data_IF_336444074919
#
_entry.id   IF_336444074919
#
_cell.length_a   1.000
_cell.length_b   1.000
_cell.length_c   1.000
_cell.angle_alpha   90.00
_cell.angle_beta   90.00
_cell.angle_gamma   90.00
#
_symmetry.space_group_name_H-M   'P 1'
#
loop_
_entity.id
_entity.type
_entity.pdbx_description
1 polymer ?
#
# COMPACT_ATOMS: atom_id res chain seq x y z
N UNK A 1 -24.98 -12.34 2.60
CA UNK A 1 -25.59 -11.15 1.77
C UNK A 1 -24.51 -10.60 0.99
N UNK A 2 -24.33 -11.14 -0.33
CA UNK A 2 -22.80 -10.63 -1.00
C UNK A 2 -23.17 -9.31 -1.96
N UNK A 3 -23.05 -8.37 -1.04
CA UNK A 3 -22.38 -6.80 -1.69
C UNK A 3 -22.03 -6.95 -3.15
N UNK A 4 -22.87 -6.21 -4.05
CA UNK A 4 -22.13 -6.19 -5.60
C UNK A 4 -20.92 -5.51 -5.22
N UNK A 5 -20.14 -6.62 -6.17
CA UNK A 5 -18.67 -5.66 -6.84
C UNK A 5 -19.50 -4.98 -7.89
N UNK A 6 -19.38 -3.19 -7.72
CA UNK A 6 -19.60 -2.87 -8.64
C UNK A 6 -18.08 -2.04 -9.14
N UNK A 7 -17.30 -2.37 -10.04
CA UNK A 7 -16.05 -1.34 -10.49
C UNK A 7 -16.55 0.04 -10.32
N UNK A 8 -15.76 0.76 -9.36
CA UNK A 8 -16.03 1.94 -8.26
C UNK A 8 -15.39 2.17 -7.65
N UNK A 9 -14.48 3.52 -7.01
CA UNK A 9 -13.98 3.83 -6.10
C UNK A 9 -15.02 3.94 -5.18
N UNK A 10 -14.38 3.49 -4.01
CA UNK A 10 -15.35 3.44 -2.95
C UNK A 10 -15.07 4.97 -1.89
N UNK A 11 -16.36 5.65 -1.41
CA UNK A 11 -16.49 6.93 -0.89
C UNK A 11 -17.54 6.87 0.10
N UNK A 12 -17.28 5.94 1.28
CA UNK A 12 -18.04 6.01 2.28
C UNK A 12 -17.58 6.68 3.52
N UNK A 13 -18.61 7.44 3.94
CA UNK A 13 -19.05 7.99 5.02
C UNK A 13 -18.63 7.18 6.11
N UNK A 14 -19.50 5.91 6.24
CA UNK A 14 -19.48 5.02 7.75
C UNK A 14 -19.90 3.81 6.86
N UNK A 15 -18.04 2.98 7.00
CA UNK A 15 -18.43 1.76 7.09
C UNK A 15 -17.23 0.81 8.15
N UNK A 16 -17.70 -0.36 7.88
CA UNK A 16 -16.92 -0.95 8.89
C UNK A 16 -15.76 -1.69 8.19
N UNK A 17 -14.18 -1.08 8.19
CA UNK A 17 -13.34 -1.67 7.46
C UNK A 17 -12.66 -2.46 8.19
N UNK A 18 -11.87 -3.70 7.41
CA UNK A 18 -11.23 -4.81 8.14
C UNK A 18 -10.13 -4.18 7.52
N UNK A 19 -8.85 -4.77 8.20
CA UNK A 19 -7.37 -4.41 8.04
C UNK A 19 -6.62 -5.83 8.34
N UNK A 20 -6.53 -6.72 7.40
CA UNK A 20 -5.49 -7.81 7.61
C UNK A 20 -4.71 -7.23 8.17
N UNK A 21 -3.33 -7.65 9.05
CA UNK A 21 -2.11 -7.13 9.60
C UNK A 21 -1.40 -8.44 9.52
N UNK A 22 -1.04 -8.83 8.14
CA UNK A 22 -0.39 -10.33 8.06
C UNK A 22 0.89 -10.19 8.07
N UNK A 23 1.94 -11.26 8.33
CA UNK A 23 3.00 -11.47 8.29
C UNK A 23 3.70 -12.17 7.04
N UNK A 24 4.66 -11.92 6.10
CA UNK A 24 5.31 -12.98 5.03
C UNK A 24 5.89 -13.77 5.37
N UNK A 25 5.88 -14.44 6.85
CA UNK A 25 5.97 -16.04 6.95
C UNK A 25 5.45 -15.77 8.23
N UNK A 26 4.94 -17.09 8.69
CA UNK A 26 5.03 -17.45 9.76
C UNK A 26 5.96 -17.20 10.85
N UNK A 27 5.26 -16.82 12.37
CA UNK A 27 5.32 -16.13 13.37
C UNK A 27 4.79 -15.90 14.55
N UNK A 28 5.31 -15.06 14.92
CA UNK A 28 4.14 -14.50 16.53
C UNK A 28 2.86 -13.46 16.30
N UNK A 29 1.84 -14.14 16.91
CA UNK A 29 0.91 -12.98 17.00
C UNK A 29 0.73 -12.27 18.51
N UNK A 30 0.90 -11.43 18.72
CA UNK A 30 1.74 -10.47 19.72
C UNK A 30 -0.06 -10.07 20.76
N UNK A 31 -1.38 -10.33 20.02
CA UNK A 31 -2.46 -9.53 20.64
C UNK A 31 -3.80 -10.79 20.24
N UNK A 32 -4.66 -10.80 21.10
CA UNK A 32 -5.91 -11.57 21.11
C UNK A 32 -6.59 -10.94 20.60
N UNK A 33 -7.85 -11.63 20.26
CA UNK A 33 -8.89 -11.41 19.59
C UNK A 33 -9.65 -10.55 20.56
N UNK A 34 -10.50 -9.16 20.28
CA UNK A 34 -10.89 -8.41 21.29
C UNK A 34 -10.17 -7.32 21.67
N UNK A 35 -8.82 -7.49 21.90
CA UNK A 35 -8.23 -6.60 22.15
C UNK A 35 -8.40 -5.33 21.65
N UNK A 36 -8.46 -3.75 21.91
CA UNK A 36 -8.55 -2.37 21.26
C UNK A 36 -6.76 -2.17 21.40
N UNK A 37 -6.47 -1.80 19.67
CA UNK A 37 -4.94 -1.72 19.55
C UNK A 37 -5.05 0.18 18.57
N UNK A 38 -3.88 0.68 19.34
CA UNK A 38 -3.88 2.00 18.82
C UNK A 38 -2.85 1.97 17.16
N UNK A 39 -2.62 2.52 16.33
CA UNK A 39 -1.99 2.20 14.87
C UNK A 39 -0.42 2.02 15.04
N UNK A 40 0.66 1.84 16.06
CA UNK A 40 1.60 1.64 15.95
C UNK A 40 2.31 0.09 17.16
N UNK A 41 0.87 -0.12 17.83
CA UNK A 41 0.87 -1.37 18.72
C UNK A 41 1.26 -2.35 17.33
N UNK A 42 2.56 -2.81 18.22
CA UNK A 42 2.87 -4.08 16.92
C UNK A 42 1.80 -5.37 17.38
N UNK A 43 1.40 -5.81 16.26
CA UNK A 43 0.15 -7.05 16.69
C UNK A 43 1.19 -8.54 16.14
N UNK A 44 2.20 -8.81 15.64
CA UNK A 44 2.58 -9.51 14.73
C UNK A 44 3.95 -9.40 14.72
N UNK A 45 4.92 -10.56 14.54
CA UNK A 45 6.31 -10.58 14.01
C UNK A 45 6.48 -11.69 13.92
N UNK A 46 7.91 -11.16 12.90
CA UNK A 46 8.59 -12.76 12.51
C UNK A 46 10.37 -12.62 12.10
N UNK A 47 10.69 -13.42 12.19
CA UNK A 47 12.31 -13.00 11.65
C UNK A 47 12.41 -13.91 9.83
N UNK A 48 12.72 -12.53 9.17
CA UNK A 48 13.21 -13.25 7.61
C UNK A 48 14.38 -13.43 7.89
N UNK A 49 14.88 -15.23 6.99
CA UNK A 49 16.13 -15.13 6.59
C UNK A 49 17.40 -14.52 6.27
N UNK A 50 18.28 -14.23 6.85
CA UNK A 50 19.26 -13.62 6.53
C UNK A 50 19.74 -13.71 5.18
N UNK A 51 20.21 -12.84 4.14
CA UNK A 51 20.79 -13.45 2.57
C UNK A 51 22.14 -13.94 2.69
N UNK A 52 22.50 -14.85 1.91
CA UNK A 52 23.29 -15.65 1.56
C UNK A 52 24.53 -15.43 1.10
N UNK A 53 25.59 -15.84 1.94
CA UNK A 53 26.62 -14.96 1.09
C UNK A 53 27.77 -16.04 1.25
N UNK A 54 27.96 -15.94 -0.16
CA UNK A 54 29.60 -17.03 -0.76
C UNK A 54 30.81 -16.66 -1.08
N UNK A 55 31.64 -17.19 0.30
CA UNK A 55 33.05 -16.71 0.49
C UNK A 55 33.72 -17.88 -0.16
N UNK A 56 34.82 -17.60 -1.22
CA UNK A 56 35.69 -18.39 -1.63
C UNK A 56 36.99 -18.26 -1.09
N UNK A 57 37.01 -19.42 0.03
CA UNK A 57 38.17 -18.98 1.06
C UNK A 57 39.56 -19.64 0.12
N UNK A 58 39.53 -20.61 -0.59
CA UNK A 58 39.98 -21.11 -1.60
C UNK A 58 40.97 -20.34 -2.33
N UNK A 59 40.38 -19.59 -3.04
CA UNK A 59 40.79 -18.07 -3.72
C UNK A 59 41.57 -17.32 -3.10
N UNK A 60 40.76 -17.06 -1.94
CA UNK A 60 41.07 -15.72 -1.46
C UNK A 60 43.05 -16.55 -0.62
N UNK A 61 42.80 -17.43 -0.29
CA UNK A 61 44.08 -17.84 0.92
C UNK A 61 45.10 -18.73 -0.83
N UNK A 62 44.83 -18.71 -1.68
CA UNK A 62 45.21 -19.59 -2.31
C UNK A 62 45.78 -21.14 -2.57
N UNK A 63 44.78 -21.36 -1.96
CA UNK A 63 44.72 -23.31 -1.58
C UNK A 63 44.10 -24.30 -2.37
N UNK A 64 44.45 -25.67 -2.71
CA UNK A 64 43.10 -26.43 -2.94
C UNK A 64 42.11 -26.49 -1.75
N UNK A 65 40.56 -26.68 -2.83
CA UNK A 65 39.60 -26.64 -1.71
C UNK A 65 39.69 -27.65 -0.77
N UNK A 66 40.60 -29.06 -0.59
CA UNK A 66 40.64 -30.27 -0.34
C UNK A 66 41.25 -29.53 0.94
N UNK A 67 41.80 -28.71 1.15
CA UNK A 67 42.57 -28.21 2.23
C UNK A 67 41.85 -27.18 3.34
N UNK A 68 40.53 -26.88 2.44
CA UNK A 68 40.03 -26.07 3.14
C UNK A 68 39.90 -25.82 4.13
N UNK A 69 39.57 -27.03 5.22
CA UNK A 69 38.81 -27.35 6.46
C UNK A 69 40.01 -27.72 7.71
N UNK A 70 41.85 -27.32 6.97
CA UNK A 70 42.73 -27.01 7.72
C UNK A 70 42.68 -25.59 8.19
N UNK A 71 42.78 -25.14 7.20
CA UNK A 71 42.63 -23.20 7.69
C UNK A 71 41.54 -22.80 8.20
N UNK A 72 40.40 -23.22 8.05
CA UNK A 72 39.19 -22.82 8.77
C UNK A 72 39.88 -22.35 11.03
N UNK A 73 39.08 -20.93 10.81
CA UNK A 73 39.06 -20.84 12.43
C UNK A 73 37.98 -20.90 12.97
N UNK A 74 36.80 -20.83 12.43
CA UNK A 74 35.75 -20.92 12.86
C UNK A 74 34.59 -22.66 12.55
N UNK A 75 33.98 -23.10 13.68
CA UNK A 75 32.73 -24.20 13.37
C UNK A 75 31.87 -23.58 12.82
N UNK A 76 31.53 -24.68 11.49
CA UNK A 76 29.63 -24.94 11.09
C UNK A 76 29.07 -24.28 12.40
N UNK A 77 27.75 -23.12 12.19
CA UNK A 77 26.96 -22.47 13.42
C UNK A 77 27.62 -21.56 14.06
N UNK A 78 28.86 -21.41 14.21
CA UNK A 78 29.22 -20.58 15.27
C UNK A 78 28.75 -18.97 14.26
N UNK A 79 28.36 -18.08 15.13
CA UNK A 79 28.06 -16.77 14.87
C UNK A 79 29.65 -15.82 14.46
N UNK A 80 29.33 -15.13 13.45
CA UNK A 80 30.73 -14.23 12.76
C UNK A 80 30.08 -12.96 12.85
N UNK A 81 31.18 -12.17 13.08
CA UNK A 81 31.10 -10.64 12.76
C UNK A 81 31.89 -10.13 11.31
N UNK A 82 31.25 -9.21 10.87
CA UNK A 82 31.98 -8.73 9.71
C UNK A 82 33.20 -7.85 9.93
N UNK A 83 34.44 -8.53 9.31
CA UNK A 83 35.83 -7.87 9.77
C UNK A 83 36.41 -9.29 10.42
N UNK A 84 35.63 -10.58 11.09
CA UNK A 84 36.11 -11.39 11.64
C UNK A 84 36.71 -12.27 11.24
N UNK A 85 37.85 -12.90 11.03
CA UNK A 85 38.76 -13.84 10.61
C UNK A 85 38.04 -15.69 10.50
N UNK A 86 37.36 -15.76 9.39
CA UNK A 86 36.80 -17.00 9.05
C UNK A 86 37.93 -18.18 8.59
N UNK A 87 39.28 -17.58 8.24
CA UNK A 87 40.38 -18.78 7.63
C UNK A 87 41.55 -18.12 7.90
N UNK A 88 42.64 -18.97 7.96
CA UNK A 88 44.14 -18.23 8.21
C UNK A 88 44.96 -19.03 8.24
N UNK A 89 46.07 -19.54 6.95
CA UNK A 89 47.13 -20.07 6.64
C UNK A 89 48.02 -20.51 7.02
N UNK A 90 48.98 -21.60 7.77
CA UNK A 90 49.82 -21.59 8.75
C UNK A 90 50.82 -20.93 8.31
N UNK A 91 51.19 -20.57 7.35
CA UNK A 91 52.72 -20.23 6.76
C UNK A 91 53.85 -20.77 6.54
N UNK A 92 55.04 -20.34 6.02
CA UNK A 92 56.49 -20.52 5.95
C UNK A 92 57.14 -20.39 7.60
N UNK A 93 57.36 -21.06 8.49
CA UNK A 93 57.42 -21.17 9.52
C UNK A 93 56.60 -20.07 10.46
N UNK A 94 55.61 -20.06 10.35
CA UNK A 94 54.74 -19.04 11.09
C UNK A 94 54.67 -17.38 10.23
N UNK A 95 55.36 -17.31 9.42
CA UNK A 95 55.69 -16.07 8.00
C UNK A 95 54.54 -16.22 7.29
N UNK A 96 53.93 -14.91 6.46
CA UNK A 96 53.58 -14.82 5.21
C UNK A 96 52.67 -15.53 5.53
N UNK A 97 51.64 -15.17 7.01
CA UNK A 97 50.49 -16.07 6.30
C UNK A 97 49.55 -15.11 5.61
N UNK A 98 48.28 -15.76 5.41
CA UNK A 98 47.04 -14.96 4.47
C UNK A 98 45.85 -15.38 5.15
N UNK A 99 44.92 -14.31 5.31
CA UNK A 99 43.84 -14.60 6.06
C UNK A 99 42.64 -14.02 5.15
N UNK A 100 41.87 -14.95 5.42
CA UNK A 100 39.86 -14.38 4.60
C UNK A 100 39.47 -14.07 6.11
N UNK A 101 38.58 -12.82 5.92
CA UNK A 101 37.73 -11.96 6.85
C UNK A 101 36.36 -12.80 6.33
N UNK A 102 35.57 -12.18 7.57
CA UNK A 102 33.71 -12.66 7.16
C UNK A 102 33.33 -10.75 6.90
N UNK A 103 33.05 -10.77 5.21
CA UNK A 103 31.98 -9.85 4.97
C UNK A 103 31.05 -9.21 5.66
N UNK A 104 30.24 -9.73 6.50
CA UNK A 104 28.91 -9.87 7.11
C UNK A 104 28.98 -10.28 8.49
N UNK A 105 27.81 -9.75 8.93
CA UNK A 105 27.26 -10.54 10.46
C UNK A 105 26.57 -11.46 10.57
N UNK A 106 27.07 -12.67 10.79
CA UNK A 106 26.12 -13.51 10.50
C UNK A 106 26.84 -15.07 11.29
N UNK A 107 26.12 -16.14 10.48
CA UNK A 107 26.45 -17.36 10.83
C UNK A 107 27.03 -18.35 9.77
N UNK A 108 28.22 -19.28 10.14
CA UNK A 108 28.71 -20.32 9.22
C UNK A 108 28.10 -21.24 8.85
N UNK A 109 27.06 -20.97 7.86
CA UNK A 109 25.76 -22.50 7.85
C UNK A 109 26.82 -23.63 6.70
N UNK A 110 27.83 -23.48 6.16
CA UNK A 110 28.52 -24.75 5.54
C UNK A 110 29.42 -24.32 4.82
N UNK A 111 30.70 -25.57 5.07
CA UNK A 111 31.55 -25.38 4.26
C UNK A 111 31.79 -26.22 3.31
N UNK A 112 32.30 -26.33 1.96
CA UNK A 112 32.63 -27.14 0.63
C UNK A 112 33.87 -27.43 0.26
N UNK A 113 34.57 -28.39 1.06
CA UNK A 113 35.45 -28.81 0.28
C UNK A 113 35.93 -29.47 -0.92
N UNK A 114 34.79 -29.59 -1.67
CA UNK A 114 34.85 -29.66 -3.40
C UNK A 114 35.05 -28.37 -4.00
N UNK A 115 34.22 -27.37 -3.75
CA UNK A 115 34.64 -25.75 -4.25
C UNK A 115 35.02 -25.09 -3.59
N UNK A 116 36.11 -25.30 -2.43
CA UNK A 116 36.57 -24.34 -1.37
C UNK A 116 35.86 -23.20 -1.12
N UNK A 117 34.59 -22.93 -0.84
CA UNK A 117 33.87 -21.94 -0.43
C UNK A 117 33.05 -22.38 0.91
N UNK A 118 32.80 -21.40 1.90
CA UNK A 118 31.83 -21.15 2.62
C UNK A 118 30.14 -20.66 2.56
N UNK A 119 29.66 -21.02 2.81
CA UNK A 119 28.26 -20.85 3.31
C UNK A 119 28.20 -19.51 4.36
N UNK A 120 28.25 -18.53 4.48
CA UNK A 120 27.53 -17.71 5.31
C UNK A 120 26.12 -17.05 5.21
N UNK A 121 25.63 -17.10 6.10
CA UNK A 121 24.05 -16.74 6.35
C UNK A 121 24.30 -15.54 7.44
N UNK A 122 22.87 -14.30 6.65
CA UNK A 122 23.39 -13.07 7.72
C UNK A 122 22.16 -13.53 8.72
N UNK A 123 22.29 -12.45 9.49
CA UNK A 123 21.65 -12.75 11.00
C UNK A 123 20.37 -11.92 10.32
N UNK A 124 19.16 -13.31 10.37
CA UNK A 124 17.56 -12.88 10.29
C UNK A 124 17.28 -11.18 10.64
N UNK A 125 16.54 -10.82 9.93
CA UNK A 125 15.59 -9.58 9.92
C UNK A 125 14.55 -9.55 10.23
N UNK A 126 14.19 -9.38 11.41
CA UNK A 126 12.79 -8.75 12.29
C UNK A 126 11.96 -8.29 10.97
N UNK A 127 10.50 -8.52 11.32
CA UNK A 127 9.60 -8.23 10.76
C UNK A 127 8.57 -8.11 11.77
N UNK A 128 7.96 -6.53 12.31
CA UNK A 128 6.98 -6.31 12.81
C UNK A 128 5.90 -5.79 11.64
N UNK A 129 4.49 -6.46 11.90
CA UNK A 129 3.41 -5.61 11.26
C UNK A 129 2.57 -4.83 12.68
N UNK A 130 2.48 -3.78 12.24
CA UNK A 130 1.71 -2.67 13.27
C UNK A 130 0.14 -2.97 12.98
N UNK A 131 -0.86 -2.54 14.35
CA UNK A 131 -2.29 -2.01 13.91
C UNK A 131 -2.97 -1.49 12.85
N UNK A 132 -2.07 -0.45 12.27
CA UNK A 132 -2.27 0.64 11.09
C UNK A 132 -3.18 1.58 11.77
N UNK A 133 -4.02 1.49 11.88
CA UNK A 133 -5.62 2.03 12.46
C UNK A 133 -6.07 1.70 14.38
N UNK A 134 -6.20 2.50 14.45
CA UNK A 134 -6.96 2.62 15.58
C UNK A 134 -8.49 1.60 15.54
N UNK A 135 -8.34 0.75 16.22
CA UNK A 135 -9.36 -0.51 16.23
C UNK A 135 -9.74 -1.44 17.19
N UNK A 136 -9.78 -2.53 16.75
CA UNK A 136 -10.20 -3.81 17.78
C UNK A 136 -10.15 -5.22 16.88
N UNK A 137 -8.99 -5.93 17.53
CA UNK A 137 -8.56 -7.66 17.39
C UNK A 137 -10.05 -8.31 16.60
N UNK A 138 -10.23 -8.38 15.45
CA UNK A 138 -11.95 -8.86 15.06
C UNK A 138 -11.19 -10.60 15.29
N UNK A 139 -10.46 -10.83 14.41
CA UNK A 139 -9.80 -12.53 14.47
C UNK A 139 -8.47 -12.35 15.12
N UNK A 140 -7.88 -13.39 15.21
CA UNK A 140 -6.24 -13.57 15.05
C UNK A 140 -6.12 -14.42 14.22
N UNK A 141 -5.03 -14.77 13.16
CA UNK A 141 -4.87 -15.49 11.91
C UNK A 141 -3.32 -16.29 12.31
N UNK A 142 -3.71 -17.46 13.37
CA UNK A 142 -3.08 -18.31 14.00
C UNK A 142 -1.09 -18.15 12.89
N UNK A 143 0.00 -17.94 13.95
CA UNK A 143 1.19 -17.79 13.36
C UNK A 143 0.84 -16.40 12.04
N UNK A 144 0.17 -16.37 11.84
CA UNK A 144 0.35 -15.15 10.40
C UNK A 144 -0.02 -13.77 10.76
N UNK A 145 -1.10 -13.31 11.93
CA UNK A 145 -1.33 -12.32 12.18
C UNK A 145 -2.86 -12.11 12.86
N UNK A 146 -3.02 -10.87 12.40
CA UNK A 146 -4.50 -10.41 12.89
C UNK A 146 -5.82 -9.71 11.99
N UNK A 147 -6.76 -9.44 12.17
CA UNK A 147 -7.60 -8.77 11.66
C UNK A 147 -7.74 -7.76 12.55
N UNK A 148 -7.83 -6.15 11.81
CA UNK A 148 -7.88 -5.13 13.01
C UNK A 148 -9.39 -4.48 12.16
N UNK A 149 -10.28 -4.18 12.79
CA UNK A 149 -11.75 -3.91 12.44
C UNK A 149 -11.98 -2.50 13.06
N UNK A 150 -12.29 -1.32 12.18
CA UNK A 150 -13.00 -0.32 12.95
C UNK A 150 -14.42 -0.05 12.01
N UNK A 151 -14.91 0.90 12.84
CA UNK A 151 -16.03 1.86 12.00
C UNK A 151 -15.24 2.93 11.41
N UNK A 152 -14.99 3.13 10.20
CA UNK A 152 -14.26 4.46 9.32
C UNK A 152 -15.12 5.16 7.93
N UNK A 153 -14.36 6.30 7.91
CA UNK A 153 -14.73 7.19 6.83
C UNK A 153 -13.57 6.01 5.96
N UNK A 154 -14.20 6.12 4.89
CA UNK A 154 -13.01 5.16 3.96
C UNK A 154 -13.49 5.68 2.49
N UNK A 155 -12.25 5.83 1.72
CA UNK A 155 -11.92 6.64 0.52
C UNK A 155 -11.27 5.89 -0.54
N UNK A 156 -11.17 5.44 -1.49
CA UNK A 156 -10.35 5.20 -2.25
C UNK A 156 -9.81 5.85 -3.37
N UNK A 157 -8.23 5.87 -3.81
CA UNK A 157 -7.68 6.63 -4.87
C UNK A 157 -8.13 5.79 -6.13
N UNK A 158 -7.50 6.51 -7.43
CA UNK A 158 -7.22 5.87 -8.46
C UNK A 158 -6.03 5.51 -8.49
N UNK A 159 -4.95 6.17 -8.07
CA UNK A 159 -3.61 6.03 -8.16
C UNK A 159 -2.94 6.63 -6.31
N UNK A 160 -1.76 5.80 -6.36
CA UNK A 160 -0.87 6.35 -5.14
C UNK A 160 0.69 5.51 -5.43
N UNK A 161 1.39 6.36 -4.55
CA UNK A 161 2.65 5.25 -4.13
C UNK A 161 3.10 6.05 -2.50
N UNK A 162 4.52 5.30 -2.02
CA UNK A 162 4.91 5.69 -0.77
C UNK A 162 4.19 5.04 -0.47
N UNK A 163 3.34 3.69 -0.22
CA UNK A 163 3.39 2.90 1.00
C UNK A 163 1.74 3.23 1.99
N UNK A 164 2.10 2.30 3.20
CA UNK A 164 1.21 3.09 4.67
C UNK A 164 1.67 3.76 5.26
N UNK A 165 0.70 4.64 5.52
CA UNK A 165 1.54 6.29 6.49
C UNK A 165 0.12 6.67 7.33
N UNK A 166 0.55 7.35 8.35
CA UNK A 166 -0.67 7.41 9.20
C UNK A 166 -0.48 9.30 9.20
N UNK A 167 -1.46 10.01 10.06
CA UNK A 167 -1.12 11.12 10.56
C UNK A 167 -2.51 12.05 10.89
N UNK A 168 -2.32 13.01 11.73
CA UNK A 168 -3.75 14.52 11.50
C UNK A 168 -4.17 14.69 10.29
N UNK A 169 -4.89 14.68 10.26
CA UNK A 169 -5.55 15.10 8.63
C UNK A 169 -5.65 16.11 8.79
N UNK A 170 -4.98 17.11 7.50
CA UNK A 170 -5.32 18.99 7.36
C UNK A 170 -5.31 18.73 6.15
N UNK A 171 -6.52 19.54 6.11
CA UNK A 171 -7.37 20.05 4.48
C UNK A 171 -6.40 22.10 4.17
N UNK A 172 -5.62 22.28 3.43
CA UNK A 172 -4.75 23.34 2.97
C UNK A 172 -5.72 23.77 2.35
N UNK A 173 -6.46 23.05 1.54
CA UNK A 173 -7.36 24.39 0.94
C UNK A 173 -8.52 24.51 0.90
N UNK A 174 -9.69 25.68 0.50
CA UNK A 174 -11.01 26.09 0.91
C UNK A 174 -11.47 25.35 -0.20
N UNK A 175 -11.20 25.22 -1.12
CA UNK A 175 -12.34 24.68 -2.19
C UNK A 175 -11.85 23.64 -3.25
N UNK A 176 -12.42 22.50 -3.45
CA UNK A 176 -11.93 21.21 -4.49
C UNK A 176 -11.13 21.17 -5.40
N UNK A 177 -11.43 22.87 -6.14
CA UNK A 177 -10.75 23.30 -7.38
C UNK A 177 -9.27 23.92 -7.13
N UNK A 178 -9.34 24.28 -5.46
CA UNK A 178 -7.91 24.76 -5.75
C UNK A 178 -6.87 24.07 -5.66
N UNK A 179 -5.44 24.65 -5.81
CA UNK A 179 -4.17 24.16 -6.30
C UNK A 179 -3.48 23.86 -4.70
N UNK A 180 -2.99 22.78 -4.50
CA UNK A 180 -2.01 22.71 -3.21
C UNK A 180 -0.62 23.43 -3.59
N UNK A 181 -0.51 24.44 -3.32
CA UNK A 181 1.00 25.07 -3.56
C UNK A 181 2.08 24.75 -2.57
N UNK A 182 3.71 24.87 -3.00
CA UNK A 182 4.50 24.98 -1.48
C UNK A 182 4.38 26.21 -0.76
N UNK A 183 3.80 27.17 -1.44
CA UNK A 183 3.27 27.87 0.11
C UNK A 183 2.65 27.85 1.26
N UNK A 184 1.54 26.89 0.96
CA UNK A 184 0.57 26.56 2.05
C UNK A 184 1.39 25.07 2.65
N UNK A 185 2.58 25.03 2.49
CA UNK A 185 3.03 23.61 3.45
C UNK A 185 4.00 24.29 4.15
N UNK A 186 3.44 24.32 5.39
CA UNK A 186 4.84 25.02 6.69
C UNK A 186 5.05 23.91 7.54
N UNK A 187 6.40 23.87 7.96
CA UNK A 187 6.94 22.91 8.86
C UNK A 187 5.97 22.51 9.77
N UNK A 188 4.56 22.44 10.69
CA UNK A 188 3.48 22.58 11.43
C UNK A 188 2.49 21.47 10.68
N UNK A 189 3.22 20.92 9.53
CA UNK A 189 2.42 19.87 9.03
C UNK A 189 3.35 18.77 8.80
N UNK A 190 4.37 18.16 9.64
CA UNK A 190 5.31 17.33 9.85
C UNK A 190 4.27 16.36 10.44
N UNK A 191 4.36 14.76 9.72
CA UNK A 191 3.65 13.72 10.25
C UNK A 191 1.83 13.92 10.07
N UNK A 192 1.86 14.66 9.23
CA UNK A 192 0.11 15.00 9.19
C UNK A 192 0.12 14.61 7.66
N UNK A 193 -1.32 13.99 7.57
CA UNK A 193 -1.97 13.93 5.97
C UNK A 193 -2.55 14.84 5.64
N UNK A 194 -1.86 15.81 5.09
CA UNK A 194 -2.33 16.78 3.94
C UNK A 194 -3.17 16.67 2.80
N UNK A 195 -4.06 17.63 2.57
CA UNK A 195 -5.17 17.77 1.71
C UNK A 195 -5.12 18.72 0.82
N UNK A 196 -4.67 18.80 -0.69
CA UNK A 196 -5.37 20.09 -1.45
C UNK A 196 -6.70 19.77 -2.60
N UNK A 197 -7.04 20.36 -3.59
CA UNK A 197 -7.86 20.63 -4.05
C UNK A 197 -8.00 19.15 -5.37
N UNK A 198 -7.51 20.06 -6.60
CA UNK A 198 -7.75 19.46 -7.78
C UNK A 198 -6.33 19.32 -8.02
N UNK A 199 -4.95 19.58 -7.47
CA UNK A 199 -3.93 19.51 -8.11
C UNK A 199 -2.67 19.59 -6.97
N UNK A 200 -1.34 18.94 -7.03
CA UNK A 200 -0.25 19.01 -6.44
C UNK A 200 0.78 19.06 -7.35
N UNK A 201 1.39 19.90 -7.41
CA UNK A 201 3.13 20.16 -7.95
C UNK A 201 3.93 19.21 -7.68
N UNK A 202 4.85 19.33 -8.63
CA UNK A 202 5.71 18.76 -8.40
C UNK A 202 6.50 19.50 -6.98
N UNK A 203 6.55 21.13 -7.11
CA UNK A 203 7.65 21.55 -6.24
C UNK A 203 6.99 21.11 -4.95
N UNK A 204 5.67 21.03 -4.76
CA UNK A 204 4.72 21.33 -3.33
C UNK A 204 4.94 19.74 -2.60
N UNK A 205 4.71 19.18 -3.71
CA UNK A 205 4.92 17.76 -3.39
C UNK A 205 5.97 17.17 -2.79
N UNK A 206 7.27 17.87 -3.41
CA UNK A 206 8.85 18.02 -3.19
C UNK A 206 9.10 18.68 -1.59
N UNK A 207 8.45 19.40 -1.23
CA UNK A 207 8.23 20.34 -0.18
C UNK A 207 7.62 19.32 0.65
N UNK A 208 6.45 18.95 0.81
CA UNK A 208 6.07 17.85 1.85
C UNK A 208 6.92 16.88 1.79
N UNK A 209 7.59 16.36 0.86
CA UNK A 209 8.55 15.01 1.40
C UNK A 209 9.54 15.79 2.38
N UNK A 210 9.94 17.12 2.17
CA UNK A 210 11.29 17.87 3.12
C UNK A 210 10.38 17.78 4.13
N UNK A 211 9.59 18.65 4.25
CA UNK A 211 8.71 18.82 5.91
C UNK A 211 8.65 17.53 6.69
N UNK A 212 8.82 16.46 6.27
CA UNK A 212 7.75 14.96 6.46
C UNK A 212 6.62 15.40 6.82
N UNK A 213 5.53 15.73 5.99
CA UNK A 213 4.44 15.28 5.74
C UNK A 213 4.33 13.49 6.11
N UNK A 214 2.99 12.92 6.22
CA UNK A 214 3.08 11.49 6.67
C UNK A 214 2.30 11.37 5.07
N UNK A 215 1.36 11.98 4.52
CA UNK A 215 0.99 12.29 2.97
C UNK A 215 0.39 12.83 2.29
N UNK A 216 0.42 12.93 1.32
CA UNK A 216 -0.37 13.59 0.48
C UNK A 216 -1.36 13.55 -0.67
N UNK A 217 -2.99 14.51 0.03
CA UNK A 217 -4.05 14.19 -1.56
C UNK A 217 -4.54 15.05 -2.13
N UNK A 218 -5.02 14.61 -3.14
CA UNK A 218 -5.40 15.41 -4.06
C UNK A 218 -6.10 15.13 -5.50
N UNK A 219 -6.64 15.53 -6.28
CA UNK A 219 -7.53 15.30 -7.11
C UNK A 219 -6.65 14.65 -8.48
N UNK A 220 -5.03 15.69 -8.79
CA UNK A 220 -4.69 15.08 -9.40
C UNK A 220 -2.97 15.27 -9.46
N UNK A 221 -2.30 14.43 -9.94
CA UNK A 221 -0.60 15.34 -10.23
C UNK A 221 0.14 14.87 -11.83
N UNK A 222 0.97 15.36 -12.12
CA UNK A 222 1.67 15.04 -13.50
C UNK A 222 2.55 14.14 -13.39
N UNK A 223 1.59 13.46 -14.60
CA UNK A 223 2.49 11.91 -14.46
C UNK A 223 4.14 11.87 -14.95
N UNK A 224 4.23 12.78 -15.89
CA UNK A 224 5.93 13.11 -16.07
C UNK A 224 6.44 13.62 -15.27
N UNK A 225 5.58 13.96 -13.71
CA UNK A 225 6.68 14.53 -12.48
C UNK A 225 7.00 13.21 -11.96
N UNK A 226 6.58 12.25 -12.18
CA UNK A 226 6.52 10.59 -11.28
C UNK A 226 8.13 10.36 -11.11
N UNK A 227 8.48 10.49 -12.49
CA UNK A 227 10.49 10.10 -12.39
C UNK A 227 11.12 10.47 -11.69
N UNK A 228 10.74 12.09 -11.24
CA UNK A 228 11.92 13.04 -10.78
C UNK A 228 11.62 12.89 -9.27
N UNK A 229 10.32 11.93 -8.69
CA UNK A 229 10.19 11.89 -7.31
C UNK A 229 11.15 9.95 -7.26
N UNK A 230 10.21 9.63 -8.70
CA UNK A 230 10.94 7.94 -7.59
C UNK A 230 12.04 7.72 -8.56
N UNK A 231 12.84 8.50 -9.00
CA UNK A 231 14.05 8.04 -9.59
C UNK A 231 13.93 6.92 -10.73
N UNK A 232 12.73 6.63 -10.96
CA UNK A 232 12.79 5.41 -12.37
C UNK A 232 11.26 5.76 -13.45
N UNK A 233 11.26 5.22 -14.35
CA UNK A 233 10.13 5.69 -15.60
C UNK A 233 9.29 4.41 -14.82
N UNK A 234 7.61 5.07 -14.30
CA UNK A 234 7.05 3.71 -14.08
C UNK A 234 6.38 3.21 -14.86
N UNK A 235 6.48 1.54 -15.70
CA UNK A 235 6.39 1.04 -16.20
C UNK A 235 4.99 0.80 -16.32
N UNK A 236 4.46 -0.68 -15.23
CA UNK A 236 3.32 -0.78 -14.53
C UNK A 236 3.37 -0.48 -13.28
N UNK A 237 1.71 0.33 -13.31
CA UNK A 237 0.98 0.88 -11.90
C UNK A 237 1.22 -0.10 -10.61
N UNK A 238 2.45 -0.67 -10.39
CA UNK A 238 2.48 -1.50 -9.11
C UNK A 238 3.54 -0.59 -7.90
N UNK A 239 3.25 -0.05 -7.28
CA UNK A 239 3.55 0.94 -6.21
C UNK A 239 3.17 1.04 -5.18
N UNK A 240 3.57 1.20 -3.61
CA UNK A 240 3.88 0.73 -2.52
C UNK A 240 4.63 0.73 -2.12
N UNK A 241 5.99 0.03 -2.47
CA UNK A 241 7.21 0.01 -1.97
C UNK A 241 8.75 0.73 -2.09
N UNK A 242 7.95 1.50 -2.10
CA UNK A 242 9.29 2.87 -2.40
C UNK A 242 9.29 3.80 -0.81
N UNK A 243 10.23 4.40 -0.53
CA UNK A 243 10.49 4.63 0.48
C UNK A 243 10.53 6.50 0.38
N UNK A 244 9.89 6.75 0.03
CA UNK A 244 9.53 8.43 -0.24
C UNK A 244 9.54 9.14 1.05
N UNK A 245 9.25 8.61 2.74
CA UNK A 245 8.66 9.10 3.71
C UNK A 245 6.95 9.22 3.69
N UNK A 246 6.34 10.26 2.38
CA UNK A 246 5.55 10.78 2.38
C UNK A 246 4.79 9.93 1.68
N UNK A 247 3.35 9.02 1.14
CA UNK A 247 2.78 8.85 0.09
C UNK A 247 1.91 10.15 -0.45
N UNK A 248 1.62 9.26 -1.54
CA UNK A 248 0.78 10.26 -2.48
C UNK A 248 -0.36 9.29 -2.46
N UNK A 249 -1.56 9.88 -2.54
CA UNK A 249 -2.83 9.65 -2.93
C UNK A 249 -3.87 10.60 -3.71
N UNK A 250 -4.10 10.04 -5.32
CA UNK A 250 -5.08 10.93 -6.60
C UNK A 250 -5.97 9.75 -6.36
N UNK A 251 -6.92 11.10 -6.07
CA UNK A 251 -8.50 11.00 -6.19
C UNK A 251 -9.61 10.32 -8.09
N UNK A 252 -8.43 11.40 -8.51
CA UNK A 252 -9.15 11.75 -9.44
C UNK A 252 -8.14 11.15 -11.15
N UNK A 253 -7.05 11.16 -10.72
CA UNK A 253 -5.86 10.72 -11.37
C UNK A 253 -4.75 11.54 -11.85
N UNK A 254 -4.08 11.40 -13.39
CA UNK A 254 -3.65 12.58 -13.86
C UNK A 254 -3.85 13.89 -14.35
N UNK A 255 -3.25 14.90 -13.91
CA UNK A 255 -3.65 16.37 -14.30
C UNK A 255 -4.10 16.86 -13.63
N UNK A 256 -4.52 18.26 -13.84
CA UNK A 256 -5.40 18.86 -12.81
C UNK A 256 -6.98 18.79 -13.06
N UNK A 257 -7.39 17.70 -12.09
CA UNK A 257 -8.61 17.69 -11.99
C UNK A 257 -9.07 17.99 -10.63
N UNK A 258 -10.27 18.69 -10.00
CA UNK A 258 -10.60 19.00 -8.92
C UNK A 258 -11.08 17.73 -8.34
N UNK A 259 -10.84 17.51 -6.94
CA UNK A 259 -11.31 16.12 -6.77
C UNK A 259 -13.09 16.28 -6.58
N UNK A 260 -13.40 14.87 -6.33
CA UNK A 260 -15.12 14.75 -6.56
C UNK A 260 -15.43 15.09 -4.81
N UNK A 261 -16.35 16.02 -5.15
CA UNK A 261 -17.39 17.06 -4.27
C UNK A 261 -17.42 15.89 -3.16
N UNK A 262 -17.83 14.96 -3.34
CA UNK A 262 -17.84 14.13 -1.85
C UNK A 262 -16.98 13.54 -1.15
N UNK A 263 -15.88 13.16 -1.75
CA UNK A 263 -14.27 12.94 -1.08
C UNK A 263 -13.83 13.93 -0.61
N UNK A 264 -13.75 15.23 -1.36
CA UNK A 264 -13.49 16.67 -0.32
C UNK A 264 -14.33 17.09 0.60
N UNK A 265 -15.56 17.34 0.26
CA UNK A 265 -16.75 17.12 1.51
C UNK A 265 -16.51 16.25 3.02
N UNK A 266 -15.99 15.13 2.35
CA UNK A 266 -15.75 14.20 3.82
C UNK A 266 -14.50 14.26 4.24
N UNK A 267 -13.40 14.65 3.52
CA UNK A 267 -12.34 15.27 3.91
C UNK A 267 -12.13 16.58 4.63
N UNK A 268 -12.82 17.20 4.57
CA UNK A 268 -12.77 18.47 5.01
C UNK A 268 -14.06 18.31 6.55
N UNK A 269 -14.83 17.86 6.25
CA UNK A 269 -15.57 17.35 7.53
C UNK A 269 -14.38 16.44 9.00
N UNK A 270 -14.14 15.56 8.47
CA UNK A 270 -13.01 14.91 9.17
C UNK A 270 -11.49 15.70 9.57
N UNK A 271 -11.66 17.18 9.10
CA UNK A 271 -10.29 17.93 9.82
C UNK A 271 -9.81 17.93 11.26
N UNK A 272 -8.98 17.38 11.02
CA UNK A 272 -7.77 17.54 12.72
C UNK A 272 -8.27 15.95 13.12
N UNK A 273 -9.08 14.93 12.49
CA UNK A 273 -9.31 13.66 13.04
C UNK A 273 -7.79 12.97 12.47
N UNK A 274 -6.84 11.74 13.30
CA UNK A 274 -6.34 10.52 12.65
C UNK A 274 -6.73 9.99 11.77
N UNK A 275 -5.40 9.78 10.57
CA UNK A 275 -6.27 9.49 9.64
C UNK A 275 -4.78 8.07 9.33
N UNK A 276 -5.48 7.13 8.97
CA UNK A 276 -4.77 5.90 8.27
C UNK A 276 -4.49 5.66 6.42
N UNK A 277 -3.65 6.34 6.08
CA UNK A 277 -2.77 6.05 4.51
C UNK A 277 -2.73 5.30 3.54
N UNK A 278 -3.12 4.77 2.76
CA UNK A 278 -2.15 3.31 2.05
C UNK A 278 -1.86 3.69 0.28
N UNK A 279 -0.51 4.42 0.19
CA UNK A 279 -0.61 4.94 -1.15
C UNK A 279 -0.48 3.94 -2.04
N UNK A 280 -0.44 2.45 -1.61
CA UNK A 280 0.00 1.16 -2.55
C UNK A 280 -0.89 1.12 -3.79
N UNK A 281 -0.53 0.96 -5.27
CA UNK A 281 -1.83 0.63 -6.41
C UNK A 281 -0.70 -0.24 -7.16
N UNK A 282 -1.86 -1.34 -7.47
CA UNK A 282 -1.78 -2.59 -8.12
C UNK A 282 -2.75 -2.43 -9.05
N UNK A 283 -2.56 -2.64 -10.63
CA UNK A 283 -3.80 -2.72 -11.44
C UNK A 283 -4.01 -3.95 -12.03
N UNK A 284 -2.85 -4.75 -11.78
CA UNK A 284 -3.17 -6.23 -12.34
C UNK A 284 -3.06 -7.79 -11.01
N UNK A 285 -3.47 -8.37 -11.65
CA UNK A 285 -3.79 -9.85 -10.47
C UNK A 285 -3.52 -9.36 -8.96
N UNK A 286 -4.86 -9.19 -8.26
CA UNK A 286 -5.06 -8.64 -7.07
C UNK A 286 -5.27 -7.22 -7.00
N UNK A 287 -5.98 -6.72 -7.28
CA UNK A 287 -6.13 -5.23 -7.53
C UNK A 287 -6.33 -4.14 -6.14
N UNK A 288 -5.25 -3.48 -6.10
CA UNK A 288 -4.82 -2.72 -4.53
C UNK A 288 -5.25 -1.47 -5.33
N UNK A 289 -5.77 -0.90 -4.37
CA UNK A 289 -6.63 0.99 -4.61
C UNK A 289 -5.51 1.55 -3.48
N UNK A 290 -5.01 2.61 -3.33
CA UNK A 290 -4.82 3.51 -2.57
C UNK A 290 -5.90 3.75 -1.67
N UNK A 291 -6.14 3.78 -0.18
CA UNK A 291 -6.72 4.36 0.44
C UNK A 291 -6.69 5.35 1.30
N UNK A 292 -7.64 5.85 2.07
CA UNK A 292 -7.90 6.75 3.20
C UNK A 292 -8.84 6.25 4.06
N UNK A 293 -8.30 6.03 5.68
CA UNK A 293 -9.19 5.36 6.52
C UNK A 293 -9.13 6.67 7.63
N UNK A 294 -10.49 6.94 7.78
CA UNK A 294 -10.90 7.68 8.88
C UNK A 294 -11.52 7.12 10.25
N UNK A 295 -10.95 6.35 11.48
CA UNK A 295 -11.86 5.80 12.30
C UNK A 295 -12.41 6.75 13.00
N UNK A 296 -13.79 6.14 13.40
CA UNK A 296 -14.50 7.04 14.11
C UNK A 296 -14.63 6.62 15.13
N UNK A 297 -15.24 7.69 15.79
CA UNK A 297 -15.41 7.60 17.85
C UNK A 297 -16.59 6.85 18.21
N UNK A 298 -16.90 6.87 19.45
CA UNK A 298 -18.40 6.84 19.84
C UNK A 298 -19.08 7.42 19.50
N UNK A 299 -18.65 8.64 19.59
CA UNK A 299 -19.47 10.13 19.91
C UNK A 299 -19.68 10.90 17.90
N UNK A 300 -18.85 10.09 16.80
CA UNK A 300 -18.88 10.38 15.34
C UNK A 300 -20.09 9.49 15.32
N UNK A 301 -20.22 8.47 15.44
CA UNK A 301 -21.13 7.59 15.67
C UNK A 301 -22.69 7.62 16.03
N UNK A 302 -22.52 8.21 17.18
CA UNK A 302 -23.93 8.67 17.29
C UNK A 302 -24.71 10.43 17.03
N UNK A 303 -23.81 10.93 16.32
CA UNK A 303 -24.16 12.26 15.53
C UNK A 303 -24.30 12.23 14.55
N UNK A 304 -23.86 10.98 13.57
CA UNK A 304 -24.45 10.70 12.15
C UNK A 304 -25.84 10.57 12.33
N UNK A 305 -26.84 11.20 11.95
CA UNK A 305 -28.08 10.49 11.28
C UNK A 305 -28.12 9.47 10.43
N UNK A 306 -28.76 8.24 10.39
CA UNK A 306 -28.42 7.31 9.12
C UNK A 306 -28.97 7.65 8.10
N UNK A 307 -28.28 8.55 7.19
CA UNK A 307 -28.46 8.39 5.60
C UNK A 307 -27.83 7.28 5.81
N UNK A 308 -29.01 6.38 4.97
CA UNK A 308 -29.02 5.30 4.75
C UNK A 308 -27.33 5.24 3.66
N UNK A 309 -26.63 4.41 3.87
CA UNK A 309 -25.23 4.47 2.84
C UNK A 309 -25.44 4.30 1.37
N UNK A 310 -25.52 5.66 1.13
CA UNK A 310 -25.10 5.41 -0.27
C UNK A 310 -24.00 5.89 -0.89
N UNK A 311 -23.47 4.20 -0.44
CA UNK A 311 -22.71 3.69 -1.65
C UNK A 311 -23.74 3.62 -2.67
N UNK A 312 -23.93 4.68 -3.35
CA UNK A 312 -24.72 5.24 -4.69
C UNK A 312 -23.98 4.62 -5.54
N UNK A 313 -23.28 2.74 -5.75
CA UNK A 313 -23.36 2.61 -6.87
C UNK A 313 -24.60 2.62 -8.24
N UNK A 314 -24.52 2.54 -9.25
CA UNK A 314 -25.69 2.80 -9.98
C UNK A 314 -27.06 2.15 -9.37
N UNK A 315 -28.00 3.06 -9.40
CA UNK A 315 -29.23 2.38 -8.59
C UNK A 315 -30.55 2.49 -9.81
N UNK A 316 -31.82 1.82 -9.69
CA UNK A 316 -32.96 2.54 -10.28
C UNK A 316 -33.23 3.84 -9.86
N UNK A 317 -33.21 4.41 -11.35
CA UNK A 317 -33.62 5.85 -11.24
C UNK A 317 -32.40 7.06 -11.40
N UNK A 318 -30.75 6.35 -10.99
CA UNK A 318 -29.38 6.99 -11.14
C UNK A 318 -29.45 7.67 -12.60
N UNK A 319 -29.23 8.53 -12.97
CA UNK A 319 -28.33 9.47 -14.25
C UNK A 319 -27.00 8.60 -15.17
N UNK A 320 -26.83 8.14 -15.85
CA UNK A 320 -25.84 7.10 -16.21
C UNK A 320 -25.61 7.35 -17.72
N UNK A 321 -24.09 7.81 -17.76
CA UNK A 321 -23.60 7.84 -19.30
C UNK A 321 -22.80 6.56 -19.39
N UNK A 322 -23.02 5.92 -21.21
CA UNK A 322 -22.36 4.80 -21.44
C UNK A 322 -21.01 5.29 -21.60
N UNK A 323 -19.75 4.64 -20.92
CA UNK A 323 -18.46 5.13 -21.50
C UNK A 323 -17.95 4.18 -21.98
N UNK A 324 -18.35 3.26 -22.99
CA UNK A 324 -18.17 2.27 -23.83
C UNK A 324 -19.05 1.86 -25.33
N UNK A 325 -18.33 1.96 -26.37
CA UNK A 325 -19.00 1.41 -27.97
C UNK A 325 -19.95 0.09 -27.29
N UNK A 326 -21.30 -0.03 -28.16
CA UNK A 326 -21.66 0.52 -29.32
C UNK A 326 -22.41 2.42 -28.69
N UNK A 327 -23.03 2.40 -27.76
CA UNK A 327 -23.42 3.61 -27.36
C UNK A 327 -22.66 4.88 -26.43
N UNK A 328 -21.26 4.35 -26.84
CA UNK A 328 -20.26 5.61 -25.87
C UNK A 328 -20.46 7.11 -26.26
N UNK A 329 -20.81 7.56 -25.05
CA UNK A 329 -21.20 8.90 -25.12
C UNK A 329 -23.03 9.09 -24.40
N UNK A 330 -23.63 8.31 -24.68
CA UNK A 330 -25.16 7.99 -24.85
C UNK A 330 -25.76 8.70 -23.18
N UNK A 331 -26.41 9.22 -22.77
CA UNK A 331 -27.26 9.14 -21.31
C UNK A 331 -28.50 8.72 -21.31
N UNK A 332 -28.33 8.11 -20.30
CA UNK A 332 -29.95 7.74 -19.84
C UNK A 332 -30.37 7.12 -18.00
N UNK A 333 -31.22 6.83 -18.38
CA UNK A 333 -31.30 6.62 -16.80
C UNK A 333 -31.93 5.07 -16.40
N UNK A 334 -31.39 4.97 -15.85
CA UNK A 334 -31.45 3.35 -15.02
C UNK A 334 -32.53 2.95 -14.68
N UNK A 335 -33.14 1.93 -15.20
CA UNK A 335 -34.74 1.31 -14.92
C UNK A 335 -34.44 0.78 -13.87
N UNK A 336 -33.62 -0.58 -14.05
CA UNK A 336 -33.57 -1.80 -13.41
C UNK A 336 -32.19 -2.38 -13.28
N UNK A 337 -31.79 -3.07 -12.66
CA UNK A 337 -30.26 -3.78 -12.43
C UNK A 337 -30.76 -5.26 -11.82
N UNK A 338 -30.55 -6.03 -13.11
CA UNK A 338 -31.28 -7.62 -13.00
C UNK A 338 -29.66 -8.63 -11.64
N UNK A 339 -30.17 -8.86 -11.40
CA UNK A 339 -29.69 -9.83 -9.45
C UNK A 339 -29.04 -10.69 -10.67
N UNK A 340 -29.26 -11.63 -11.89
CA UNK A 340 -28.82 -12.50 -12.61
C UNK A 340 -27.70 -11.83 -13.76
N UNK A 341 -26.63 -13.07 -13.93
CA UNK A 341 -25.70 -12.79 -14.75
C UNK A 341 -26.09 -12.81 -16.21
N UNK A 342 -26.35 -12.01 -16.77
CA UNK A 342 -26.78 -12.12 -18.52
C UNK A 342 -25.56 -12.24 -19.54
N UNK A 343 -26.20 -13.06 -20.47
CA UNK A 343 -25.18 -13.87 -21.58
C UNK A 343 -24.84 -12.29 -22.37
N UNK A 344 -23.67 -11.77 -23.20
CA UNK A 344 -23.18 -10.69 -23.75
C UNK A 344 -23.38 -11.58 -25.06
N UNK A 345 -23.07 -10.69 -26.53
CA UNK A 345 -23.04 -11.09 -27.70
C UNK A 345 -21.47 -11.72 -27.89
N UNK A 346 -20.46 -11.50 -27.15
CA UNK A 346 -19.45 -12.25 -26.75
C UNK A 346 -19.27 -13.25 -26.23
N UNK A 347 -20.65 -14.02 -25.57
CA UNK A 347 -21.17 -15.14 -24.67
C UNK A 347 -20.31 -15.16 -23.27
N UNK A 348 -20.07 -13.71 -22.90
CA UNK A 348 -19.38 -13.64 -21.37
C UNK A 348 -20.78 -13.27 -20.64
N UNK A 349 -20.62 -13.67 -19.54
CA UNK A 349 -21.67 -13.68 -18.53
C UNK A 349 -21.44 -12.30 -17.06
N UNK A 350 -22.15 -11.53 -17.79
CA UNK A 350 -21.73 -10.08 -16.59
C UNK A 350 -22.89 -9.10 -16.68
N UNK A 351 -22.89 -8.81 -14.85
CA UNK A 351 -23.76 -8.23 -14.92
C UNK A 351 -24.23 -6.99 -15.69
N UNK A 352 -25.39 -6.49 -15.36
CA UNK A 352 -25.96 -5.89 -16.84
C UNK A 352 -26.96 -4.41 -15.54
N UNK A 353 -26.81 -3.46 -16.80
CA UNK A 353 -28.14 -2.53 -16.23
C UNK A 353 -29.26 -2.28 -16.96
N UNK A 354 -30.44 -2.33 -17.43
CA UNK A 354 -31.26 -2.28 -17.92
C UNK A 354 -31.46 -0.16 -18.07
N UNK A 355 -30.95 0.29 -18.77
CA UNK A 355 -30.96 1.88 -18.86
C UNK A 355 -31.88 2.71 -20.21
N UNK A 356 -32.82 3.46 -20.02
CA UNK A 356 -33.97 4.64 -21.10
C UNK A 356 -32.96 4.98 -21.13
N UNK A 357 -32.42 5.14 -22.74
CA UNK A 357 -31.71 6.18 -23.75
C UNK A 357 -32.80 6.44 -24.94
N UNK A 358 -33.17 7.54 -24.92
CA UNK A 358 -33.84 7.83 -25.76
C UNK A 358 -34.91 7.60 -26.50
N UNK A 359 -35.81 6.96 -25.06
CA UNK A 359 -36.66 6.54 -25.57
C UNK A 359 -36.94 4.73 -25.41
N UNK A 360 -36.03 3.95 -25.61
CA UNK A 360 -35.73 2.63 -25.44
C UNK A 360 -35.10 2.35 -24.09
N UNK A 361 -34.88 0.75 -24.10
CA UNK A 361 -34.67 0.03 -23.03
C UNK A 361 -33.31 -0.74 -23.49
N UNK A 362 -32.27 0.00 -22.86
CA UNK A 362 -30.79 -0.79 -23.48
C UNK A 362 -30.34 -2.09 -22.40
N UNK A 363 -30.12 -2.73 -22.77
CA UNK A 363 -29.39 -3.68 -21.92
C UNK A 363 -27.94 -3.74 -21.73
N UNK A 364 -27.33 -2.47 -20.97
CA UNK A 364 -25.61 -2.18 -20.59
C UNK A 364 -24.70 -3.17 -19.72
N UNK A 365 -23.30 -3.51 -19.82
CA UNK A 365 -22.92 -4.05 -19.08
C UNK A 365 -22.54 -2.71 -17.76
N UNK A 366 -22.89 -3.11 -16.62
CA UNK A 366 -22.52 -2.44 -15.30
C UNK A 366 -20.97 -1.83 -15.40
N UNK A 367 -20.11 -1.73 -15.82
CA UNK A 367 -18.80 -1.60 -15.97
C UNK A 367 -18.45 -1.26 -17.40
N UNK A 368 -20.02 -0.87 -17.77
CA UNK A 368 -19.81 0.87 -19.42
C UNK A 368 -20.52 1.70 -18.74
N UNK A 369 -20.65 1.77 -17.47
CA UNK A 369 -21.83 2.86 -17.10
C UNK A 369 -20.60 3.65 -15.75
N UNK A 370 -21.13 4.85 -16.04
CA UNK A 370 -20.45 5.98 -15.24
C UNK A 370 -21.57 6.74 -14.50
N UNK A 371 -21.72 6.90 -13.35
CA UNK A 371 -23.10 7.84 -13.02
C UNK A 371 -22.56 9.52 -13.41
N UNK A 372 -23.42 10.12 -13.76
CA UNK A 372 -23.71 11.87 -13.97
C UNK A 372 -24.50 12.73 -13.08
N UNK A 373 -23.20 13.00 -12.33
CA UNK A 373 -23.71 13.80 -11.40
C UNK A 373 -24.69 15.33 -11.70
N UNK A 374 -25.72 15.32 -11.35
CA UNK A 374 -26.56 16.61 -11.71
C UNK A 374 -26.44 17.50 -10.39
N UNK A 375 -25.75 18.82 -11.04
CA UNK A 375 -25.35 19.63 -9.47
C UNK A 375 -26.27 19.65 -8.73
#
# INVERSE_FOLDING_TARGET
MAHSYTPGLKVLQKTTVDKERRLPLKGDVLVEAGKKVAPDDIVARTHLPGNVQMVNIANLLNIDAQDIADVMLVDIGSEIKEGELLAETKGLFGFFKSSAASPVDGVLESISDITGQVVLRETPIPVEIDAYMNGKVASVLEEEGVVVTANAVFIQGIFGMGGENRGELRVLVDNREDELTPEMISDDVKGAVIVGGSFVSLEAYKKAISVGAAAVVAGGFNYHDLQDVLGYVLGVAITGSEDLGTSLILTEGYGRIPMGKRSFELLQQHNGKFTSVNGSTQIRAGVIRPEIVIPLTVEDAMGSKSEKDTASGISAGSMVRVIRAPYFGDIGTVVSLPAELQQMESETMVRVAEVEISGETLVIPRANLEMVETS
#
